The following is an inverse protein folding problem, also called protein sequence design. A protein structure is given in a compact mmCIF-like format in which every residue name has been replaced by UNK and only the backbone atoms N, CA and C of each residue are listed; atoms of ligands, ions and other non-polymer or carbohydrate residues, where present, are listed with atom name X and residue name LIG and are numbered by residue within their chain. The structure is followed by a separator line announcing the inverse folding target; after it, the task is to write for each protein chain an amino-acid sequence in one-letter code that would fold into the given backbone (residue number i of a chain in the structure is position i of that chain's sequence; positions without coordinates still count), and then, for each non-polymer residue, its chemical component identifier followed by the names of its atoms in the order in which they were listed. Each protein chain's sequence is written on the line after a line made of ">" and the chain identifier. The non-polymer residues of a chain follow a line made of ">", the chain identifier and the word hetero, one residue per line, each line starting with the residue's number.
data_IF_055229330351
#
_entry.id   IF_055229330351
#
_cell.length_a   1.000
_cell.length_b   1.000
_cell.length_c   1.000
_cell.angle_alpha   90.00
_cell.angle_beta   90.00
_cell.angle_gamma   90.00
#
_symmetry.space_group_name_H-M   'P 1'
#
loop_
_entity.id
_entity.type
_entity.pdbx_description
1 polymer ?
#
# COMPACT_ATOMS: atom_id res chain seq x y z
N UNK A 1 -53.48 -2.12 -22.40
CA UNK A 1 -52.78 -0.86 -21.99
C UNK A 1 -51.19 -1.21 -22.22
N UNK A 2 -50.65 -0.87 -23.57
CA UNK A 2 -49.41 -2.04 -23.56
C UNK A 2 -48.26 -0.50 -23.00
N UNK A 3 -47.66 -1.16 -21.90
CA UNK A 3 -46.39 0.07 -21.19
C UNK A 3 -45.57 0.65 -22.52
N UNK A 4 -45.18 1.79 -23.01
CA UNK A 4 -44.36 2.60 -23.64
C UNK A 4 -42.62 2.29 -22.95
N UNK A 5 -42.20 1.57 -24.23
CA UNK A 5 -40.71 1.00 -23.85
C UNK A 5 -39.78 2.26 -23.06
N UNK A 6 -40.26 3.65 -23.76
CA UNK A 6 -39.83 4.89 -23.72
C UNK A 6 -39.73 4.86 -22.26
N UNK A 7 -40.65 4.91 -21.63
CA UNK A 7 -41.19 5.32 -20.12
C UNK A 7 -40.38 4.37 -19.28
N UNK A 8 -39.69 3.52 -19.41
CA UNK A 8 -39.42 2.74 -18.59
C UNK A 8 -37.88 2.83 -18.93
N UNK A 9 -37.05 3.37 -20.03
CA UNK A 9 -35.85 4.11 -19.94
C UNK A 9 -35.65 5.22 -19.64
N UNK A 10 -36.95 6.21 -19.77
CA UNK A 10 -36.77 7.73 -18.88
C UNK A 10 -37.16 7.50 -17.11
N UNK A 11 -37.74 6.47 -17.04
CA UNK A 11 -37.67 6.36 -15.19
C UNK A 11 -35.90 5.70 -14.70
N UNK A 12 -35.42 4.84 -15.85
CA UNK A 12 -33.86 4.05 -15.49
C UNK A 12 -33.60 5.34 -15.75
N UNK A 13 -33.20 6.38 -16.75
CA UNK A 13 -32.42 7.75 -16.58
C UNK A 13 -32.65 8.53 -15.46
N UNK A 14 -34.04 9.01 -15.24
CA UNK A 14 -33.92 9.41 -14.07
C UNK A 14 -33.64 9.14 -12.35
N UNK A 15 -33.84 8.14 -12.10
CA UNK A 15 -33.17 7.45 -10.99
C UNK A 15 -31.73 6.75 -11.28
N UNK A 16 -31.06 6.36 -12.22
CA UNK A 16 -29.98 5.79 -12.64
C UNK A 16 -28.95 7.20 -12.87
N UNK A 17 -29.77 8.10 -13.22
CA UNK A 17 -29.01 9.57 -13.67
C UNK A 17 -27.31 9.81 -13.00
N UNK A 18 -26.75 9.44 -12.18
CA UNK A 18 -25.50 9.58 -11.47
C UNK A 18 -24.33 8.36 -11.82
N UNK A 19 -24.87 7.07 -12.04
CA UNK A 19 -24.50 5.85 -12.42
C UNK A 19 -24.61 5.90 -13.95
N UNK A 20 -25.18 6.43 -14.49
CA UNK A 20 -25.15 6.81 -16.35
C UNK A 20 -24.15 7.49 -17.12
N UNK A 21 -23.95 7.99 -15.92
CA UNK A 21 -23.02 9.33 -16.76
C UNK A 21 -21.36 8.91 -16.52
N UNK A 22 -21.50 8.00 -15.12
CA UNK A 22 -20.11 7.21 -14.96
C UNK A 22 -19.51 6.16 -15.40
N UNK A 23 -20.77 5.16 -15.84
CA UNK A 23 -20.02 3.83 -16.34
C UNK A 23 -20.54 3.83 -17.78
N UNK A 24 -19.40 3.20 -18.38
CA UNK A 24 -19.62 3.26 -19.79
C UNK A 24 -20.24 1.59 -19.98
N UNK A 25 -19.44 0.39 -19.11
CA UNK A 25 -19.84 -0.79 -18.93
C UNK A 25 -20.03 -1.17 -17.80
N UNK A 26 -21.72 -2.59 -17.90
CA UNK A 26 -21.47 -3.10 -16.41
C UNK A 26 -21.17 -4.55 -16.96
N UNK A 27 -19.62 -4.40 -15.63
CA UNK A 27 -19.26 -6.33 -16.13
C UNK A 27 -19.53 -7.40 -15.46
N UNK A 28 -20.54 -7.07 -14.37
CA UNK A 28 -21.26 -8.20 -13.20
C UNK A 28 -20.64 -7.80 -12.24
N UNK A 29 -20.91 -8.72 -11.20
CA UNK A 29 -20.02 -9.24 -10.07
C UNK A 29 -19.57 -7.78 -9.13
N UNK A 30 -20.61 -6.38 -9.15
CA UNK A 30 -20.01 -5.33 -8.75
C UNK A 30 -19.40 -4.08 -9.55
N UNK A 31 -18.73 -5.07 -10.72
CA UNK A 31 -17.58 -4.35 -11.34
C UNK A 31 -18.34 -3.67 -12.77
N UNK A 32 -17.29 -2.56 -12.78
CA UNK A 32 -18.12 -1.70 -13.95
C UNK A 32 -16.71 -1.29 -14.94
N UNK A 33 -16.58 -0.95 -16.32
CA UNK A 33 -15.58 0.14 -16.90
C UNK A 33 -16.46 1.43 -16.62
N UNK A 34 -15.86 2.69 -16.08
CA UNK A 34 -15.68 3.77 -16.14
C UNK A 34 -15.70 4.32 -17.62
N UNK A 35 -16.06 5.76 -17.43
CA UNK A 35 -16.02 6.17 -18.60
C UNK A 35 -15.23 7.37 -18.77
N UNK A 36 -14.43 7.59 -20.07
CA UNK A 36 -13.09 8.35 -19.69
C UNK A 36 -12.83 9.32 -19.29
N UNK A 37 -14.23 10.30 -19.32
CA UNK A 37 -14.01 11.61 -18.73
C UNK A 37 -14.55 11.72 -17.25
N UNK A 38 -14.68 10.24 -16.79
CA UNK A 38 -14.90 9.84 -15.28
C UNK A 38 -13.49 9.08 -14.36
N UNK A 39 -13.08 8.57 -15.80
CA UNK A 39 -11.56 8.30 -14.91
C UNK A 39 -10.62 9.26 -15.01
N UNK A 40 -10.59 9.93 -15.74
CA UNK A 40 -9.74 11.03 -16.01
C UNK A 40 -9.96 12.36 -14.90
N UNK A 41 -11.46 12.37 -14.84
CA UNK A 41 -11.75 13.16 -13.45
C UNK A 41 -11.11 12.85 -12.10
N UNK A 42 -11.03 11.16 -12.29
CA UNK A 42 -10.45 11.02 -11.09
C UNK A 42 -8.92 10.21 -11.43
N UNK A 43 -8.20 11.76 -11.76
CA UNK A 43 -6.68 11.19 -12.60
C UNK A 43 -5.89 12.06 -11.81
N UNK A 44 -5.09 10.80 -10.81
CA UNK A 44 -4.17 11.42 -10.18
C UNK A 44 -2.58 11.00 -10.97
N UNK A 45 -1.73 11.94 -10.53
CA UNK A 45 -0.23 11.27 -11.45
C UNK A 45 0.35 10.08 -10.88
N UNK A 46 0.26 9.42 -11.15
CA UNK A 46 0.64 7.85 -10.60
C UNK A 46 1.49 6.86 -11.63
N UNK A 47 2.31 7.19 -12.54
CA UNK A 47 3.26 6.76 -13.35
C UNK A 47 3.91 5.19 -12.51
N UNK A 48 3.42 4.01 -12.81
CA UNK A 48 4.66 3.07 -12.01
C UNK A 48 6.15 3.17 -12.57
N UNK A 49 6.72 3.87 -11.97
CA UNK A 49 8.33 4.62 -12.54
C UNK A 49 9.18 3.25 -11.77
N UNK A 50 8.59 2.79 -10.63
CA UNK A 50 9.54 1.59 -10.10
C UNK A 50 8.82 0.68 -9.55
N UNK A 51 9.96 -0.45 -9.14
CA UNK A 51 8.69 -1.53 -8.65
C UNK A 51 7.99 -1.56 -7.84
N UNK A 52 8.36 -0.65 -6.60
CA UNK A 52 8.12 0.05 -5.32
C UNK A 52 6.86 0.48 -5.56
N UNK A 53 6.62 1.56 -6.94
CA UNK A 53 4.99 1.66 -7.31
C UNK A 53 3.94 0.71 -7.35
N UNK A 54 4.32 -0.22 -8.00
CA UNK A 54 3.44 -1.41 -8.42
C UNK A 54 2.95 -2.10 -6.71
N UNK A 55 3.98 -2.03 -6.20
CA UNK A 55 4.15 -3.03 -4.89
C UNK A 55 3.19 -1.99 -3.71
N UNK A 56 2.70 -0.82 -3.80
CA UNK A 56 2.46 0.03 -3.35
C UNK A 56 1.00 0.06 -3.75
N UNK A 57 0.39 -0.22 -4.78
CA UNK A 57 -0.59 -0.05 -5.68
C UNK A 57 -1.15 -1.46 -5.10
N UNK A 58 -0.32 -2.65 -5.46
CA UNK A 58 -1.22 -3.70 -4.96
C UNK A 58 -1.85 -3.69 -3.50
N UNK A 59 -0.91 -3.09 -2.95
CA UNK A 59 -0.95 -3.07 -0.89
C UNK A 59 -2.43 -1.97 -0.78
N UNK A 60 -2.66 -1.11 -1.50
CA UNK A 60 -3.63 0.06 -1.23
C UNK A 60 -4.75 -0.94 -1.98
N UNK A 61 -5.06 -1.35 -3.00
CA UNK A 61 -6.00 -2.46 -3.62
C UNK A 61 -6.40 -4.03 -2.63
N UNK A 62 -5.48 -4.36 -1.89
CA UNK A 62 -5.98 -5.52 -1.01
C UNK A 62 -6.85 -5.09 0.70
N UNK A 63 -6.24 -3.63 0.73
CA UNK A 63 -6.80 -3.03 2.00
C UNK A 63 -8.34 -2.65 1.90
N UNK A 64 -8.35 -2.00 0.48
CA UNK A 64 -9.47 -1.40 0.19
C UNK A 64 -10.49 -2.49 0.06
N UNK A 65 -10.01 -3.70 -0.96
CA UNK A 65 -11.00 -5.03 -0.75
C UNK A 65 -11.22 -5.41 0.44
N UNK A 66 -11.12 -4.98 1.82
CA UNK A 66 -11.01 -5.14 3.26
C UNK A 66 -9.94 -6.22 3.56
N UNK A 67 -8.66 -6.68 2.98
CA UNK A 67 -7.67 -7.54 3.71
C UNK A 67 -7.52 -6.86 5.43
N UNK A 68 -7.69 -8.19 5.61
CA UNK A 68 -6.67 -7.97 7.44
C UNK A 68 -5.72 -8.63 7.36
N UNK A 69 -5.40 -9.32 6.64
CA UNK A 69 -3.85 -10.24 6.37
C UNK A 69 -3.26 -9.77 5.33
N UNK A 70 -1.99 -9.27 4.81
CA UNK A 70 -1.14 -9.71 3.48
C UNK A 70 -0.38 -10.19 3.64
N UNK A 71 0.20 -11.38 2.34
CA UNK A 71 1.11 -11.71 2.87
C UNK A 71 1.88 -11.47 1.49
N UNK A 72 3.03 -10.67 1.39
CA UNK A 72 4.04 -9.94 0.37
C UNK A 72 5.12 -11.33 0.13
N UNK A 73 5.31 -12.05 -0.95
CA UNK A 73 6.29 -12.94 -1.58
C UNK A 73 6.80 -12.14 -2.15
N UNK A 74 8.38 -11.98 -2.15
CA UNK A 74 9.07 -11.39 -3.43
C UNK A 74 10.28 -11.95 -3.33
N UNK A 75 10.39 -12.23 -4.35
CA UNK A 75 11.71 -13.57 -4.98
C UNK A 75 12.54 -12.50 -6.35
N UNK A 76 14.24 -12.72 -6.21
CA UNK A 76 14.72 -12.05 -7.97
C UNK A 76 15.04 -13.05 -8.61
N UNK A 77 15.30 -13.50 -9.73
CA UNK A 77 16.10 -14.36 -10.77
C UNK A 77 16.55 -13.39 -11.57
N UNK A 78 18.28 -13.33 -11.67
CA UNK A 78 18.40 -12.08 -12.78
C UNK A 78 17.88 -11.22 -12.45
N UNK A 79 17.75 -10.94 -13.60
CA UNK A 79 16.48 -9.61 -13.77
C UNK A 79 15.10 -9.23 -13.26
N UNK A 80 14.47 -10.92 -13.40
CA UNK A 80 13.47 -11.35 -13.56
C UNK A 80 12.74 -11.00 -11.51
N UNK A 81 11.87 -9.82 -11.63
CA UNK A 81 11.59 -10.08 -10.50
C UNK A 81 10.01 -9.88 -10.26
N UNK A 82 9.95 -11.25 -9.21
CA UNK A 82 8.39 -11.77 -8.78
C UNK A 82 8.10 -11.12 -7.34
N UNK A 83 6.84 -10.58 -7.86
CA UNK A 83 6.22 -10.18 -6.38
C UNK A 83 4.36 -10.85 -6.46
N UNK A 84 4.92 -11.51 -5.23
CA UNK A 84 3.31 -12.22 -5.22
C UNK A 84 2.16 -11.59 -4.03
N UNK A 85 1.33 -11.60 -4.06
CA UNK A 85 0.64 -10.88 -3.05
C UNK A 85 -0.51 -11.71 -2.96
N UNK A 86 -0.67 -12.25 -1.36
CA UNK A 86 -1.98 -13.41 -0.98
C UNK A 86 -2.77 -12.26 0.23
N UNK A 87 -4.08 -12.27 -0.06
CA UNK A 87 -4.73 -11.42 1.23
C UNK A 87 -5.98 -12.34 1.85
N UNK A 88 -6.61 -12.21 2.63
CA UNK A 88 -7.63 -12.72 3.25
C UNK A 88 -9.30 -11.47 2.51
N UNK A 89 -8.82 -10.65 1.45
CA UNK A 89 -10.00 -9.88 1.29
C UNK A 89 -11.26 -10.42 0.80
N UNK A 90 -12.18 -9.78 0.30
CA UNK A 90 -13.48 -10.00 -0.74
C UNK A 90 -12.71 -11.10 -1.96
N UNK A 91 -12.05 -11.11 -2.29
CA UNK A 91 -11.97 -11.87 -3.91
C UNK A 91 -11.89 -11.16 -5.10
N UNK A 92 -11.77 -12.24 -6.07
CA UNK A 92 -12.01 -11.54 -7.46
C UNK A 92 -13.28 -12.40 -8.29
N UNK A 93 -14.33 -12.50 -8.43
CA UNK A 93 -15.34 -13.62 -9.46
C UNK A 93 -13.79 -14.05 -10.69
N UNK A 94 -14.06 -15.61 -11.30
CA UNK A 94 -13.24 -15.99 -12.32
C UNK A 94 -13.56 -15.03 -13.63
N UNK A 95 -14.82 -14.95 -13.68
CA UNK A 95 -14.68 -14.26 -14.86
C UNK A 95 -14.32 -12.63 -14.99
N UNK A 96 -13.94 -12.17 -14.09
CA UNK A 96 -13.05 -10.87 -13.89
C UNK A 96 -11.57 -11.09 -13.54
N UNK A 97 -11.04 -12.24 -13.05
CA UNK A 97 -9.73 -12.44 -12.78
C UNK A 97 -8.69 -11.79 -14.23
N UNK A 98 -9.26 -11.65 -15.68
CA UNK A 98 -8.48 -10.74 -16.30
C UNK A 98 -8.58 -9.54 -16.68
N UNK A 99 -10.25 -9.24 -16.63
CA UNK A 99 -10.78 -7.87 -17.07
C UNK A 99 -10.14 -6.86 -15.65
N UNK A 100 -10.00 -7.26 -14.57
CA UNK A 100 -9.46 -6.04 -13.63
C UNK A 100 -7.99 -5.50 -13.59
N UNK A 101 -7.59 -5.87 -14.74
CA UNK A 101 -6.25 -5.21 -15.27
C UNK A 101 -6.73 -4.28 -16.43
N UNK A 102 -7.78 -4.43 -17.42
CA UNK A 102 -8.68 -3.49 -18.39
C UNK A 102 -8.70 -2.23 -17.56
N UNK A 103 -8.02 -1.30 -18.54
CA UNK A 103 -8.70 0.09 -18.03
C UNK A 103 -9.60 0.70 -17.52
N UNK A 104 -9.94 1.42 -16.79
CA UNK A 104 -10.96 2.13 -16.34
C UNK A 104 -11.85 1.09 -15.49
N UNK A 105 -11.56 -0.08 -15.19
CA UNK A 105 -12.14 -1.85 -14.76
C UNK A 105 -11.99 -1.26 -13.34
N UNK A 106 -13.21 -1.04 -12.69
CA UNK A 106 -13.20 -1.12 -11.17
C UNK A 106 -14.42 -1.52 -10.46
N UNK A 107 -14.54 -1.95 -9.37
CA UNK A 107 -15.81 -2.48 -8.34
C UNK A 107 -16.11 -1.25 -7.15
N UNK A 108 -15.07 0.02 -7.45
CA UNK A 108 -15.57 1.15 -6.59
C UNK A 108 -16.29 2.19 -6.77
N UNK A 109 -17.89 2.25 -7.43
CA UNK A 109 -18.08 3.74 -7.96
C UNK A 109 -18.13 4.53 -7.31
N UNK A 110 -18.57 4.56 -6.13
CA UNK A 110 -19.01 5.55 -5.36
C UNK A 110 -18.03 5.89 -4.13
N UNK A 111 -16.70 5.26 -4.26
CA UNK A 111 -16.02 5.25 -3.02
C UNK A 111 -14.49 5.77 -3.96
N UNK A 112 -14.00 7.26 -3.74
CA UNK A 112 -13.09 7.39 -4.18
C UNK A 112 -12.27 8.36 -3.02
N UNK A 113 -10.43 7.45 -2.71
CA UNK A 113 -10.15 7.59 -1.33
C UNK A 113 -8.84 8.43 -1.70
N UNK A 114 -8.17 9.49 -1.04
CA UNK A 114 -7.48 9.99 -1.12
C UNK A 114 -6.04 9.73 0.37
N UNK A 115 -5.63 8.87 -0.23
CA UNK A 115 -4.31 9.06 1.09
C UNK A 115 -2.60 9.29 0.81
N UNK A 116 -1.87 8.74 1.34
CA UNK A 116 -0.46 9.56 1.34
C UNK A 116 -0.19 9.16 0.20
N UNK A 117 -0.42 8.08 -0.96
CA UNK A 117 -0.21 7.78 -2.07
C UNK A 117 -0.84 8.41 -3.08
N UNK A 118 -1.66 9.80 -2.77
CA UNK A 118 -2.60 10.00 -3.80
C UNK A 118 -4.00 9.70 -3.71
N UNK A 119 -4.61 9.34 -5.20
CA UNK A 119 -6.01 8.98 -5.29
C UNK A 119 -6.18 7.77 -5.67
N UNK A 120 -7.45 6.93 -4.92
CA UNK A 120 -7.48 5.80 -5.87
C UNK A 120 -8.99 5.27 -5.54
N UNK A 121 -9.34 4.39 -6.42
CA UNK A 121 -10.56 4.02 -6.91
C UNK A 121 -11.45 4.60 -8.21
N UNK A 122 -9.99 4.57 -8.87
CA UNK A 122 -10.16 5.10 -10.65
C UNK A 122 -10.42 3.82 -11.48
N UNK A 123 -9.40 2.80 -11.17
CA UNK A 123 -9.72 0.90 -12.13
C UNK A 123 -8.02 1.10 -12.94
N UNK A 124 -7.48 1.67 -12.46
CA UNK A 124 -6.03 2.24 -13.28
C UNK A 124 -5.19 1.52 -12.53
N UNK A 125 -4.93 1.01 -11.63
CA UNK A 125 -3.90 0.67 -10.30
C UNK A 125 -3.59 -0.64 -11.40
N UNK A 126 -4.35 -1.77 -11.33
CA UNK A 126 -3.82 -2.75 -12.06
C UNK A 126 -3.60 -2.81 -13.32
N UNK A 127 -4.25 -2.11 -14.42
CA UNK A 127 -3.95 -2.16 -15.55
C UNK A 127 -2.51 -1.46 -15.84
N UNK A 128 -2.40 -0.35 -15.06
CA UNK A 128 -1.02 0.30 -14.79
C UNK A 128 -0.10 -0.76 -14.66
N UNK A 129 -0.27 -1.33 -13.79
CA UNK A 129 0.86 -2.58 -13.04
C UNK A 129 1.03 -3.21 -14.66
N UNK A 130 -0.29 -4.15 -15.31
CA UNK A 130 0.57 -4.88 -16.42
C UNK A 130 0.85 -4.31 -17.78
N UNK A 131 0.66 -3.18 -17.79
CA UNK A 131 1.28 -2.28 -18.88
C UNK A 131 3.08 -2.34 -18.74
N UNK A 132 3.24 -1.76 -17.22
CA UNK A 132 4.75 -2.11 -17.00
C UNK A 132 5.24 -3.46 -16.83
N UNK A 133 4.99 -4.44 -16.35
CA UNK A 133 5.08 -5.61 -16.09
C UNK A 133 5.06 -6.90 -16.92
N UNK A 134 6.24 -7.98 -17.30
CA UNK A 134 6.35 -8.64 -18.06
C UNK A 134 5.07 -9.59 -18.27
N UNK A 135 4.48 -9.97 -16.63
CA UNK A 135 3.24 -10.42 -16.54
C UNK A 135 2.61 -9.66 -15.44
N UNK A 136 1.32 -9.50 -15.45
CA UNK A 136 0.51 -9.26 -14.24
C UNK A 136 -1.19 -10.50 -14.10
N UNK A 137 -1.41 -11.04 -13.36
CA UNK A 137 -2.66 -11.79 -13.12
C UNK A 137 -3.17 -11.85 -11.87
N UNK A 138 -4.12 -12.44 -11.79
CA UNK A 138 -4.79 -13.32 -10.66
C UNK A 138 -4.55 -14.39 -10.72
N UNK A 139 -3.75 -14.98 -9.94
CA UNK A 139 -3.16 -16.47 -9.91
C UNK A 139 -4.47 -17.48 -9.17
N UNK A 140 -4.91 -17.13 -8.27
CA UNK A 140 -6.19 -17.95 -7.63
C UNK A 140 -7.05 -16.58 -7.18
N UNK A 141 -8.49 -16.51 -7.15
CA UNK A 141 -9.11 -15.83 -6.50
C UNK A 141 -10.85 -16.29 -6.51
N UNK A 142 -11.37 -16.68 -5.59
CA UNK A 142 -12.88 -16.26 -5.92
C UNK A 142 -13.45 -15.49 -4.38
N UNK A 143 -15.07 -15.26 -4.75
CA UNK A 143 -15.48 -14.55 -3.44
C UNK A 143 -15.48 -15.07 -2.31
N UNK A 144 -15.26 -13.92 -1.58
CA UNK A 144 -14.97 -14.30 -0.09
C UNK A 144 -14.16 -15.59 0.19
N UNK A 145 -12.94 -15.73 -0.57
CA UNK A 145 -11.96 -16.71 -0.73
C UNK A 145 -10.48 -15.73 -0.74
N UNK A 146 -10.59 -14.62 -0.41
CA UNK A 146 -9.22 -13.43 -0.71
C UNK A 146 -8.94 -13.79 -2.14
N UNK A 147 -7.15 -13.26 -2.08
CA UNK A 147 -6.81 -13.57 -3.73
C UNK A 147 -5.39 -14.00 -3.45
N UNK A 148 -4.87 -14.60 -4.37
CA UNK A 148 -3.37 -14.75 -4.90
C UNK A 148 -2.83 -13.45 -5.86
N UNK A 149 -2.34 -12.43 -6.00
CA UNK A 149 -2.35 -11.57 -7.14
C UNK A 149 -0.70 -11.98 -7.52
N UNK A 150 0.24 -12.09 -8.91
CA UNK A 150 1.30 -12.00 -9.25
C UNK A 150 1.83 -10.84 -9.89
N UNK A 151 2.80 -10.12 -9.72
CA UNK A 151 3.09 -9.75 -10.97
C UNK A 151 5.02 -9.77 -10.95
N UNK A 152 4.99 -9.79 -12.57
CA UNK A 152 6.43 -10.14 -12.83
C UNK A 152 7.27 -9.07 -13.47
N UNK A 153 8.58 -8.38 -13.50
CA UNK A 153 8.98 -7.39 -13.59
C UNK A 153 10.06 -7.97 -14.20
N UNK A 154 10.78 -7.18 -15.41
CA UNK A 154 12.43 -7.23 -15.40
C UNK A 154 12.53 -5.67 -15.12
N UNK A 155 14.03 -5.98 -14.73
CA UNK A 155 14.18 -4.88 -13.39
C UNK A 155 15.05 -4.41 -14.14
N UNK A 156 15.55 -4.22 -15.83
CA UNK A 156 16.39 -4.04 -16.88
C UNK A 156 14.98 -2.65 -17.31
N UNK A 157 14.21 -3.12 -17.25
CA UNK A 157 13.06 -2.33 -18.36
C UNK A 157 12.25 -1.32 -17.06
N UNK A 158 12.14 -1.69 -15.96
CA UNK A 158 11.14 -0.89 -15.08
C UNK A 158 12.20 -1.20 -13.84
N UNK A 159 12.74 -0.42 -13.52
CA UNK A 159 14.09 -0.05 -12.14
C UNK A 159 13.24 -0.66 -11.01
N UNK A 160 13.90 -1.57 -10.69
CA UNK A 160 14.03 -1.36 -8.74
C UNK A 160 15.20 -0.14 -8.57
N UNK A 161 14.64 0.36 -6.68
CA UNK A 161 15.51 1.24 -6.02
C UNK A 161 16.94 -0.18 -5.63
N UNK A 162 17.94 0.81 -5.64
CA UNK A 162 19.05 0.41 -4.55
C UNK A 162 18.88 -0.74 -3.78
N UNK A 163 19.56 -1.43 -3.26
CA UNK A 163 19.66 -1.82 -1.87
C UNK A 163 18.04 -2.29 -1.52
N UNK A 164 17.35 -3.61 -1.54
CA UNK A 164 16.11 -4.44 -1.99
C UNK A 164 15.97 -5.07 -0.39
N UNK A 165 17.44 -5.06 0.32
CA UNK A 165 17.54 -6.13 2.15
C UNK A 165 17.49 -5.19 3.10
N UNK A 166 18.05 -4.05 2.96
CA UNK A 166 18.28 -3.01 4.20
C UNK A 166 16.76 -2.48 4.70
N UNK A 167 16.49 -2.95 6.14
CA UNK A 167 15.16 -2.30 6.54
C UNK A 167 15.51 -0.54 6.88
N UNK A 168 14.47 0.09 6.37
CA UNK A 168 14.27 1.28 7.44
C UNK A 168 14.64 1.51 8.80
N UNK A 169 14.90 2.23 9.42
CA UNK A 169 14.83 2.84 10.58
C UNK A 169 13.61 3.67 10.74
N UNK A 170 12.88 3.61 11.78
CA UNK A 170 11.65 4.72 12.08
C UNK A 170 12.07 5.58 13.38
N UNK A 171 11.88 6.62 12.95
CA UNK A 171 12.67 8.15 13.08
C UNK A 171 11.16 8.90 13.45
N UNK A 172 11.96 9.76 14.39
CA UNK A 172 11.01 10.77 14.98
C UNK A 172 11.36 12.20 14.49
N UNK A 173 10.80 12.93 13.88
CA UNK A 173 11.46 14.13 13.14
C UNK A 173 11.48 15.37 14.36
N UNK A 174 11.71 16.12 14.06
CA UNK A 174 11.91 17.50 15.25
C UNK A 174 10.40 17.93 15.74
N UNK A 175 9.38 17.81 14.64
CA UNK A 175 8.29 18.01 15.28
C UNK A 175 7.21 16.94 16.04
N UNK A 176 8.00 15.69 16.13
CA UNK A 176 7.31 14.68 16.81
C UNK A 176 6.47 13.95 16.05
N UNK A 177 6.71 14.15 14.30
CA UNK A 177 5.88 13.25 13.51
C UNK A 177 6.74 12.11 12.99
N UNK A 178 6.55 10.48 12.88
CA UNK A 178 7.18 9.45 12.88
C UNK A 178 7.52 9.00 11.19
N UNK A 179 8.64 9.12 10.65
CA UNK A 179 8.83 8.66 9.50
C UNK A 179 10.18 7.36 9.08
N UNK A 180 10.39 7.10 8.45
CA UNK A 180 11.59 5.84 8.11
C UNK A 180 12.86 6.90 7.22
N UNK A 181 13.73 6.52 7.73
CA UNK A 181 15.02 7.04 7.41
C UNK A 181 15.63 5.78 6.71
N UNK A 182 16.63 5.45 5.63
CA UNK A 182 16.93 4.46 4.87
C UNK A 182 16.65 4.68 3.40
N UNK A 183 17.09 3.59 2.67
CA UNK A 183 16.55 2.52 1.43
C UNK A 183 14.76 3.12 0.68
N UNK A 184 15.00 3.68 0.30
CA UNK A 184 13.41 3.71 -0.67
C UNK A 184 12.82 2.56 -1.21
N UNK A 185 13.31 1.43 -0.59
CA UNK A 185 12.87 -0.05 -1.19
C UNK A 185 11.66 -0.45 -0.98
N UNK A 186 11.32 -1.95 -1.21
CA UNK A 186 10.14 -2.35 -1.36
C UNK A 186 10.02 -2.81 -0.05
N UNK A 187 10.83 -2.74 1.19
CA UNK A 187 10.47 -2.78 2.51
C UNK A 187 10.15 -1.49 3.00
N UNK A 188 10.74 -0.64 2.60
CA UNK A 188 10.52 1.01 3.13
C UNK A 188 9.00 1.08 2.75
N UNK A 189 8.95 1.02 1.53
CA UNK A 189 6.90 0.94 0.72
C UNK A 189 6.21 -0.11 1.60
N UNK A 190 6.17 -1.16 2.19
CA UNK A 190 5.94 -1.95 3.44
C UNK A 190 5.68 -1.47 4.20
N UNK A 191 6.43 -0.53 4.90
CA UNK A 191 6.58 0.07 6.25
C UNK A 191 5.49 1.17 6.68
N UNK A 192 5.67 1.92 5.45
CA UNK A 192 5.31 2.95 5.56
C UNK A 192 3.80 2.60 4.91
N UNK A 193 3.55 1.70 4.19
CA UNK A 193 1.92 1.51 4.52
C UNK A 193 1.36 0.89 5.43
N UNK A 194 2.19 -0.27 6.05
CA UNK A 194 1.94 -0.95 7.90
C UNK A 194 2.20 0.44 9.02
N UNK A 195 2.27 1.44 8.43
CA UNK A 195 2.52 3.03 9.91
C UNK A 195 0.98 3.47 9.73
N UNK A 196 0.75 3.85 7.84
CA UNK A 196 -0.76 4.16 7.59
C UNK A 196 -1.83 3.72 7.99
N UNK A 197 -1.96 1.97 7.74
CA UNK A 197 -2.76 1.14 8.41
C UNK A 197 -2.52 0.27 9.22
N UNK A 198 -3.25 0.94 10.35
CA UNK A 198 -3.04 -0.09 11.11
C UNK A 198 -4.17 -1.34 11.30
N UNK A 199 -4.91 -1.40 10.52
CA UNK A 199 -6.25 -2.28 10.67
C UNK A 199 -5.83 -3.61 9.96
N UNK A 200 -4.56 -3.39 8.66
CA UNK A 200 -4.25 -4.53 7.89
C UNK A 200 -2.96 -4.49 8.43
N UNK A 201 -1.94 -6.45 8.42
CA UNK A 201 -1.46 -6.56 8.95
C UNK A 201 -0.51 -7.31 8.02
N UNK A 202 0.64 -6.82 7.93
CA UNK A 202 1.18 -6.58 6.49
C UNK A 202 2.83 -8.17 7.00
N UNK A 203 2.61 -8.92 5.70
CA UNK A 203 4.39 -9.95 6.30
C UNK A 203 4.83 -9.82 4.81
N UNK A 204 6.01 -9.91 5.06
CA UNK A 204 6.91 -9.45 3.55
C UNK A 204 8.36 -10.48 3.96
N UNK A 205 8.13 -11.45 3.01
CA UNK A 205 9.45 -12.40 3.07
C UNK A 205 9.74 -13.11 1.47
N UNK A 206 10.41 -14.16 1.29
CA UNK A 206 10.31 -14.71 0.46
C UNK A 206 9.73 -15.80 0.36
N UNK A 207 9.28 -16.47 -0.80
CA UNK A 207 8.13 -17.49 -1.12
C UNK A 207 8.05 -18.46 0.20
N UNK A 208 8.75 -19.08 0.25
CA UNK A 208 9.51 -19.98 1.46
C UNK A 208 8.73 -19.37 2.42
N UNK A 209 9.49 -18.31 3.08
CA UNK A 209 8.84 -17.30 4.41
C UNK A 209 7.50 -17.65 4.55
N UNK A 210 7.18 -17.05 3.43
CA UNK A 210 5.50 -16.58 3.42
C UNK A 210 4.75 -17.62 3.93
N UNK A 211 4.96 -19.15 2.93
CA UNK A 211 4.51 -20.21 2.94
C UNK A 211 4.31 -20.63 4.63
N UNK A 212 5.60 -20.53 5.14
CA UNK A 212 5.95 -20.96 6.82
C UNK A 212 4.92 -19.89 7.40
N UNK A 213 5.09 -18.78 7.16
CA UNK A 213 3.98 -17.61 8.16
C UNK A 213 2.69 -18.11 7.64
N UNK A 214 1.79 -18.19 6.97
CA UNK A 214 0.75 -18.70 6.61
C UNK A 214 0.23 -19.82 6.79
N UNK A 215 0.96 -21.05 7.23
CA UNK A 215 0.77 -22.12 7.55
C UNK A 215 0.72 -21.50 9.40
N UNK A 216 1.92 -21.16 9.90
CA UNK A 216 1.69 -20.60 11.47
C UNK A 216 0.73 -20.07 11.95
N UNK A 217 -0.02 -18.76 10.66
CA UNK A 217 -0.58 -17.44 11.58
C UNK A 217 -2.05 -17.52 11.07
N UNK A 218 -2.62 -18.36 10.01
CA UNK A 218 -3.73 -18.15 9.24
C UNK A 218 -4.73 -19.05 9.87
N UNK A 219 -5.79 -18.58 10.52
CA UNK A 219 -7.23 -19.08 11.19
C UNK A 219 -7.75 -19.27 10.31
N UNK A 220 -8.31 -20.52 10.48
CA UNK A 220 -9.40 -21.52 9.83
C UNK A 220 -10.79 -20.93 10.14
N UNK A 221 -11.51 -20.49 8.95
CA UNK A 221 -13.04 -20.39 8.81
C UNK A 221 -13.56 -21.50 9.32
N UNK A 222 -13.68 -22.63 8.92
CA UNK A 222 -13.99 -23.82 9.11
C UNK A 222 -14.00 -24.35 10.32
N UNK A 223 -14.76 -25.05 10.94
CA UNK A 223 -14.43 -26.09 11.80
C UNK A 223 -13.95 -27.58 11.28
N UNK A 224 -12.90 -27.67 12.54
CA UNK A 224 -12.27 -29.26 11.74
C UNK A 224 -13.25 -30.40 11.27
N UNK A 225 -14.85 -30.71 11.73
CA UNK A 225 -15.18 -31.74 11.56
C UNK A 225 -16.02 -31.32 9.98
N UNK A 226 -16.15 -29.84 9.74
CA UNK A 226 -16.72 -29.84 8.06
C UNK A 226 -15.36 -29.55 7.37
N UNK A 227 -14.25 -29.97 7.64
CA UNK A 227 -12.97 -30.15 7.04
C UNK A 227 -12.89 -31.64 6.46
N UNK A 228 -13.56 -32.74 6.84
CA UNK A 228 -14.11 -34.36 6.30
C UNK A 228 -14.64 -33.88 5.12
N UNK A 229 -15.41 -33.19 4.96
CA UNK A 229 -16.78 -32.92 3.63
C UNK A 229 -15.83 -32.10 2.18
N UNK A 230 -14.68 -31.69 2.81
CA UNK A 230 -13.88 -30.94 1.57
C UNK A 230 -13.46 -31.87 0.97
N UNK A 231 -13.87 -32.00 -0.55
CA UNK A 231 -13.03 -32.55 -1.65
C UNK A 231 -11.97 -32.15 -2.09
N UNK A 232 -11.41 -30.78 -2.25
CA UNK A 232 -10.62 -30.15 -2.52
C UNK A 232 -9.98 -29.38 -1.69
N UNK A 233 -8.64 -28.76 -1.66
CA UNK A 233 -8.40 -27.44 -1.09
C UNK A 233 -8.83 -26.25 -1.87
N UNK A 234 -9.33 -26.61 -3.00
CA UNK A 234 -9.20 -25.07 -4.09
C UNK A 234 -10.80 -24.54 -3.36
N UNK A 235 -11.64 -25.35 -2.98
CA UNK A 235 -13.00 -24.93 -1.99
C UNK A 235 -12.29 -24.17 -1.10
N UNK A 236 -11.45 -23.81 -0.40
CA UNK A 236 -11.08 -23.41 0.71
C UNK A 236 -10.51 -21.75 0.24
N UNK A 237 -10.29 -20.93 1.35
CA UNK A 237 -10.13 -19.96 1.21
C UNK A 237 -8.38 -19.86 1.05
N UNK A 238 -7.70 -18.85 0.20
CA UNK A 238 -6.12 -18.88 -0.87
C UNK A 238 -5.71 -19.39 0.67
N UNK A 239 -5.58 -18.59 1.64
CA UNK A 239 -4.90 -18.94 2.66
C UNK A 239 -4.35 -20.20 3.60
N UNK A 240 -5.96 -20.16 3.51
CA UNK A 240 -6.08 -21.70 4.57
C UNK A 240 -5.44 -22.68 3.57
N UNK A 241 -5.77 -22.73 2.15
CA UNK A 241 -5.31 -24.01 1.52
C UNK A 241 -3.63 -24.46 1.99
N UNK A 242 -3.19 -23.49 2.47
CA UNK A 242 -1.62 -23.44 2.21
C UNK A 242 -1.33 -24.33 3.92
N UNK A 243 -2.02 -23.78 4.77
CA UNK A 243 -2.25 -24.25 6.34
C UNK A 243 -2.61 -25.82 6.02
N UNK A 244 -3.46 -25.86 5.33
CA UNK A 244 -4.03 -27.64 5.26
C UNK A 244 -3.65 -28.28 4.72
N UNK A 245 -2.61 -27.69 3.77
CA UNK A 245 -1.68 -29.21 2.83
C UNK A 245 -1.33 -29.97 3.86
N UNK A 246 -1.33 -31.12 3.90
CA UNK A 246 -1.31 -32.62 4.99
C UNK A 246 0.38 -32.78 4.70
N UNK A 247 1.03 -32.96 3.26
CA UNK A 247 2.68 -32.95 2.79
C UNK A 247 3.17 -32.41 2.08
N UNK A 248 4.26 -32.63 1.58
CA UNK A 248 5.35 -31.68 1.06
C UNK A 248 4.90 -31.45 -0.59
N UNK A 249 4.39 -32.19 -0.78
CA UNK A 249 4.01 -33.05 -2.25
C UNK A 249 2.66 -32.00 -3.01
N UNK A 250 1.70 -31.94 -1.38
CA UNK A 250 0.17 -31.25 -1.55
C UNK A 250 0.61 -29.74 -1.18
N UNK A 251 1.39 -29.10 -0.38
CA UNK A 251 2.32 -27.92 -0.03
C UNK A 251 2.61 -27.42 -1.00
N UNK A 252 4.10 -28.01 -1.89
CA UNK A 252 4.22 -27.71 -3.24
C UNK A 252 3.05 -27.57 -4.19
N UNK A 253 2.25 -28.12 -4.59
CA UNK A 253 1.20 -28.07 -5.58
C UNK A 253 0.21 -27.02 -4.96
N UNK A 254 0.07 -27.38 -3.98
CA UNK A 254 -1.21 -25.73 -3.51
C UNK A 254 0.12 -24.11 -3.19
N UNK A 255 1.23 -24.34 -3.12
CA UNK A 255 1.94 -23.05 -3.40
C UNK A 255 2.27 -22.24 -4.63
N UNK A 256 2.61 -23.60 -5.41
CA UNK A 256 2.55 -23.01 -7.27
C UNK A 256 1.35 -22.97 -7.58
N UNK A 257 -0.05 -23.22 -7.36
CA UNK A 257 -1.19 -22.72 -7.65
C UNK A 257 -1.74 -21.22 -7.06
N UNK A 258 -0.73 -21.07 -6.11
CA UNK A 258 -0.96 -20.08 -5.70
C UNK A 258 -0.04 -18.62 -6.16
N UNK A 259 0.61 -19.17 -6.99
CA UNK A 259 2.09 -18.53 -7.13
C UNK A 259 3.41 -18.39 -6.02
N UNK A 260 3.67 -18.94 -5.66
CA UNK A 260 4.27 -19.03 -4.66
C UNK A 260 5.72 -20.30 -4.79
N UNK A 261 6.03 -20.05 -6.07
CA UNK A 261 7.30 -21.22 -6.50
C UNK A 261 8.11 -21.51 -5.32
N UNK A 262 8.71 -22.89 -5.40
CA UNK A 262 9.83 -23.79 -4.41
C UNK A 262 10.34 -24.86 -4.59
N UNK A 263 11.32 -25.15 -4.09
CA UNK A 263 11.67 -26.81 -4.39
C UNK A 263 11.10 -27.54 -3.47
N UNK A 264 10.86 -28.65 -3.73
CA UNK A 264 10.56 -29.77 -2.77
C UNK A 264 10.88 -29.56 -1.74
N UNK A 265 12.42 -29.75 -1.49
CA UNK A 265 13.20 -29.74 -0.25
C UNK A 265 13.06 -29.03 0.46
N UNK A 266 12.60 -27.80 -0.17
CA UNK A 266 11.90 -26.10 1.15
C UNK A 266 10.84 -26.74 1.48
N UNK A 267 9.59 -27.29 0.60
CA UNK A 267 8.80 -27.71 1.49
C UNK A 267 8.89 -28.36 2.61
N UNK A 268 9.64 -29.37 2.25
CA UNK A 268 9.82 -30.30 3.84
C UNK A 268 10.24 -29.35 5.02
N UNK A 269 11.55 -28.30 4.25
CA UNK A 269 11.53 -27.81 5.47
C UNK A 269 11.08 -26.52 5.98
N UNK A 270 9.52 -26.57 5.48
CA UNK A 270 8.89 -25.78 5.96
C UNK A 270 8.06 -27.05 6.50
N UNK A 271 7.56 -28.04 6.71
CA UNK A 271 6.70 -29.03 7.12
C UNK A 271 7.49 -29.51 8.54
N UNK A 272 8.71 -29.45 8.65
CA UNK A 272 9.69 -29.78 9.74
C UNK A 272 9.88 -28.58 10.48
N UNK A 273 9.76 -26.95 10.24
CA UNK A 273 9.78 -26.42 10.76
C UNK A 273 10.80 -25.68 10.91
N UNK A 274 12.06 -25.51 9.86
CA UNK A 274 13.12 -25.45 9.73
C UNK A 274 12.77 -24.14 9.10
N UNK A 275 12.13 -23.49 8.39
CA UNK A 275 11.90 -22.24 7.41
C UNK A 275 11.29 -21.30 8.88
N UNK A 276 12.16 -20.25 9.25
CA UNK A 276 11.22 -19.36 10.57
C UNK A 276 9.61 -18.38 9.60
N UNK A 277 9.07 -18.54 10.14
CA UNK A 277 7.85 -17.52 9.97
C UNK A 277 8.30 -16.54 10.22
N UNK A 278 8.30 -15.15 9.54
CA UNK A 278 8.18 -13.71 9.26
C UNK A 278 6.98 -13.26 10.82
N UNK A 279 7.93 -12.11 11.32
CA UNK A 279 7.08 -11.51 11.90
C UNK A 279 6.34 -10.25 10.71
N UNK A 280 4.93 -9.62 11.31
CA UNK A 280 4.20 -8.48 10.86
C UNK A 280 5.46 -7.43 11.03
N UNK A 281 5.50 -6.79 9.55
CA UNK A 281 6.47 -5.34 8.71
C UNK A 281 5.86 -4.33 10.25
N UNK A 282 5.33 -3.82 10.18
CA UNK A 282 4.64 -3.20 11.67
C UNK A 282 5.03 -3.95 13.10
N UNK A 283 5.48 -5.36 13.29
CA UNK A 283 5.92 -5.58 14.81
C UNK A 283 8.10 -5.46 14.58
N UNK A 284 8.55 -5.65 13.26
CA UNK A 284 9.44 -5.63 13.09
C UNK A 284 10.59 -4.00 13.55
N UNK A 285 9.80 -2.98 12.80
CA UNK A 285 9.92 -1.22 12.83
C UNK A 285 9.81 -0.96 14.04
N UNK A 286 8.53 -1.33 14.79
CA UNK A 286 8.05 -0.89 16.42
C UNK A 286 9.54 -1.99 17.01
N UNK A 287 9.94 -2.97 16.95
CA UNK A 287 11.33 -3.55 17.68
C UNK A 287 12.33 -2.67 17.53
N UNK A 288 12.55 -2.77 16.28
CA UNK A 288 13.86 -1.37 15.92
C UNK A 288 13.70 0.05 16.78
N UNK A 289 12.47 0.37 16.43
CA UNK A 289 12.68 2.10 17.48
C UNK A 289 12.78 1.55 18.97
N UNK A 290 12.49 0.21 19.69
CA UNK A 290 12.49 0.31 21.18
C UNK A 290 13.75 0.09 21.83
N UNK A 291 14.61 -0.77 20.68
CA UNK A 291 16.48 -1.08 20.26
C UNK A 291 17.11 0.41 20.36
N UNK A 292 16.79 0.95 19.57
CA UNK A 292 17.57 2.42 19.29
C UNK A 292 17.21 3.48 20.40
N UNK A 293 16.13 3.36 20.94
CA UNK A 293 15.64 4.27 22.23
C UNK A 293 16.41 3.57 23.41
N UNK A 294 16.55 2.04 23.75
CA UNK A 294 17.42 1.68 24.70
C UNK A 294 18.97 1.56 24.53
N UNK A 295 19.43 2.07 23.27
CA UNK A 295 20.85 1.90 22.93
C UNK A 295 21.67 3.56 22.89
N UNK A 296 20.44 4.60 22.62
CA UNK A 296 20.77 5.62 23.49
C UNK A 296 21.33 5.74 24.77
N UNK A 297 22.77 5.74 25.25
CA UNK A 297 23.56 6.16 26.42
C UNK A 297 22.69 7.22 26.15
N UNK A 298 22.33 8.04 27.84
CA UNK A 298 22.15 9.49 27.94
C UNK A 298 23.67 9.84 28.12
N UNK A 299 24.44 10.56 27.11
CA UNK A 299 25.40 11.49 27.18
C UNK A 299 25.73 12.78 27.91
N UNK A 300 25.91 12.72 29.20
CA UNK A 300 25.93 13.54 30.05
C UNK A 300 26.91 14.25 29.96
N UNK A 301 27.95 14.29 29.02
CA UNK A 301 28.98 15.16 28.58
C UNK A 301 28.24 16.02 27.23
N UNK A 302 27.12 16.01 26.90
CA UNK A 302 26.44 17.09 26.08
C UNK A 302 26.07 18.15 27.05
N UNK A 303 27.10 19.32 26.72
CA UNK A 303 26.86 20.55 27.47
C UNK A 303 25.23 20.93 27.00
N UNK A 304 23.96 21.11 27.57
CA UNK A 304 22.48 21.27 27.32
C UNK A 304 22.47 22.88 27.35
N UNK A 305 23.66 23.85 27.98
CA UNK A 305 23.69 24.80 27.11
C UNK A 305 23.02 25.20 25.74
N UNK A 306 21.95 25.33 25.20
CA UNK A 306 22.18 25.56 23.67
C UNK A 306 20.98 27.28 23.95
N UNK A 307 21.43 27.66 23.02
CA UNK A 307 20.52 29.41 23.24
C UNK A 307 19.26 29.24 23.95
N UNK A 308 18.79 29.20 24.71
CA UNK A 308 17.61 29.20 24.99
C UNK A 308 16.85 31.00 24.89
N UNK A 309 15.94 31.09 24.03
CA UNK A 309 15.22 32.29 24.15
C UNK A 309 13.72 32.20 24.31
N UNK A 310 13.52 32.97 25.85
CA UNK A 310 12.28 32.55 25.89
C UNK A 310 10.90 33.03 24.54
N UNK A 311 9.66 32.37 24.92
CA UNK A 311 8.43 32.63 24.08
C UNK A 311 8.07 33.55 24.21
N UNK A 312 8.30 34.74 25.18
CA UNK A 312 7.77 36.15 24.68
C UNK A 312 8.47 36.56 23.99
N UNK A 313 9.89 36.70 23.85
CA UNK A 313 10.83 37.39 23.36
C UNK A 313 10.69 36.97 21.93
N UNK A 314 10.96 35.85 21.53
CA UNK A 314 10.77 34.89 20.05
C UNK A 314 9.33 35.87 19.82
N UNK A 315 7.95 35.91 20.21
CA UNK A 315 7.11 36.76 19.69
C UNK A 315 7.65 38.22 19.34
N UNK A 316 7.88 38.82 20.35
CA UNK A 316 8.04 40.26 20.19
C UNK A 316 8.78 40.22 19.11
N UNK A 317 10.03 39.61 18.63
CA UNK A 317 11.20 39.53 17.69
C UNK A 317 10.32 39.38 16.71
N UNK A 318 9.55 38.29 16.41
CA UNK A 318 8.80 38.29 15.34
C UNK A 318 7.90 39.11 14.40
N UNK A 319 7.37 39.89 15.64
CA UNK A 319 6.33 41.07 15.30
C UNK A 319 7.37 42.02 15.01
N UNK A 320 8.49 42.33 15.05
CA UNK A 320 9.80 43.53 15.02
C UNK A 320 9.95 43.01 13.19
N UNK A 321 10.24 41.93 13.29
CA UNK A 321 10.75 40.90 12.03
C UNK A 321 9.62 41.81 10.64
N UNK A 322 8.40 41.27 11.29
CA UNK A 322 7.07 41.64 10.37
C UNK A 322 7.20 42.67 9.84
N UNK A 323 6.74 44.16 11.02
CA UNK A 323 7.15 45.73 10.85
C UNK A 323 8.32 45.88 9.49
N UNK A 324 9.36 45.15 10.08
CA UNK A 324 10.90 45.61 9.24
C UNK A 324 10.82 45.51 7.62
N UNK A 325 9.96 44.17 7.86
CA UNK A 325 9.34 43.61 6.64
C UNK A 325 8.29 44.51 5.43
N UNK A 326 7.62 45.32 6.03
CA UNK A 326 7.05 46.10 5.53
C UNK A 326 7.28 47.01 4.23
N UNK A 327 8.44 48.09 4.91
CA UNK A 327 9.27 48.54 3.33
C UNK A 327 9.45 47.54 2.31
N UNK A 328 9.81 46.42 2.16
CA UNK A 328 10.22 45.35 1.61
C UNK A 328 9.09 44.89 0.50
N UNK A 329 7.89 44.36 1.32
CA UNK A 329 6.88 44.33 1.10
C UNK A 329 6.12 45.32 0.08
N UNK A 330 6.11 46.73 0.76
CA UNK A 330 5.57 47.49 -0.63
C UNK A 330 6.74 47.65 -1.52
N UNK A 331 7.53 47.66 -1.84
CA UNK A 331 8.41 47.96 -2.87
C UNK A 331 8.54 47.00 -3.83
N UNK A 332 8.07 45.24 -3.27
CA UNK A 332 8.34 44.33 -4.07
C UNK A 332 7.02 43.44 -4.61
N UNK A 333 5.99 44.34 -3.63
CA UNK A 333 4.65 44.31 -3.82
C UNK A 333 4.00 42.80 -3.49
N UNK A 334 4.77 42.64 -1.93
CA UNK A 334 4.36 40.97 -1.49
C UNK A 334 4.06 41.22 -0.18
N UNK A 335 3.10 40.33 -0.11
CA UNK A 335 2.12 39.67 1.02
C UNK A 335 3.22 38.54 2.10
N UNK A 336 2.42 38.97 3.47
CA UNK A 336 2.93 37.79 3.98
C UNK A 336 1.87 37.01 4.11
N UNK A 337 1.74 35.01 4.23
CA UNK A 337 1.09 34.37 3.85
C UNK A 337 0.68 34.11 5.68
N UNK A 338 1.79 34.39 6.76
CA UNK A 338 1.52 33.62 7.84
C UNK A 338 2.63 34.94 8.25
N UNK A 339 2.49 34.94 9.76
CA UNK A 339 3.47 35.66 10.74
C UNK A 339 4.84 35.40 10.80
N UNK A 340 6.19 35.88 10.70
CA UNK A 340 7.55 35.36 10.68
C UNK A 340 7.67 34.39 11.56
N UNK A 341 8.36 33.22 10.73
CA UNK A 341 8.59 32.28 11.84
C UNK A 341 9.59 32.14 12.22
N UNK A 342 10.22 32.58 13.57
CA UNK A 342 11.36 32.43 14.31
C UNK A 342 11.92 31.23 14.63
N UNK A 343 12.95 30.49 14.28
CA UNK A 343 13.63 29.40 14.70
C UNK A 343 15.01 29.38 15.47
N UNK A 344 15.77 29.32 16.60
CA UNK A 344 16.69 29.28 17.20
C UNK A 344 16.95 27.85 17.15
N UNK A 345 18.36 27.54 16.85
CA UNK A 345 18.96 26.05 16.67
C UNK A 345 20.54 26.57 17.36
N UNK A 346 21.34 25.76 17.24
CA UNK A 346 22.82 25.54 18.18
C UNK A 346 23.11 26.80 17.64
N UNK A 347 23.86 27.99 17.77
CA UNK A 347 23.95 29.03 17.35
C UNK A 347 24.03 29.44 16.39
N UNK A 348 22.64 29.66 16.02
CA UNK A 348 22.01 29.69 15.23
C UNK A 348 20.42 30.44 15.26
N UNK A 349 19.98 31.71 15.09
CA UNK A 349 18.49 32.03 14.93
C UNK A 349 18.12 32.21 13.54
N UNK A 350 17.36 31.58 13.06
CA UNK A 350 16.82 31.60 11.50
C UNK A 350 15.20 32.39 11.63
N UNK A 351 14.72 33.80 10.97
CA UNK A 351 13.77 33.57 10.56
C UNK A 351 12.80 33.41 9.20
N UNK A 352 12.08 33.33 8.85
CA UNK A 352 11.55 32.30 7.32
C UNK A 352 10.07 33.51 7.45
N UNK A 353 10.02 33.88 6.24
CA UNK A 353 9.06 34.96 5.71
C UNK A 353 8.67 34.00 5.15
N UNK A 354 7.26 33.28 4.89
CA UNK A 354 6.22 32.78 3.97
C UNK A 354 5.61 34.10 3.13
N UNK A 355 6.22 34.49 2.21
CA UNK A 355 5.41 35.37 1.06
C UNK A 355 4.73 34.79 -0.04
N UNK A 356 3.53 35.56 -0.37
CA UNK A 356 2.60 35.49 -1.41
C UNK A 356 2.63 36.68 -2.51
N UNK A 357 2.66 36.19 -3.84
CA UNK A 357 2.87 36.90 -4.93
C UNK A 357 1.52 37.27 -4.78
N UNK A 358 0.94 38.95 -4.68
CA UNK A 358 -0.47 38.90 -4.83
C UNK A 358 -0.29 39.03 -6.68
N UNK A 359 -1.58 38.60 -6.92
CA UNK A 359 -2.15 39.20 -8.16
C UNK A 359 -1.58 40.65 -8.92
#
# INVERSE_FOLDING_TARGET
>A
MAQDPSDLARFVASHGGDRSLKVEESLGGGYVRLRVAEAERRQAKHDIRWVEDAVIEMLRNARDAGARHIYLASSREGSVRTITMLDDAAGIPREMHERVFDARVTSKLDSVHLDRWGVHGRGMALYSIRENALSARVVDSAPQKGSSIQAVFDVDSLQERSDQSTWPTLVEDEGGSLGFRGPRNIIRCCCEFSQEDRGCELYLGSPAEIVATARSNVRLSVEGSALLFIDSLDDLPVLERLKLAADAGELLQVSSSLGLDMSERTAHRILAGQVTPVRSVASHFRKSRRASRAGRKVDLARDRRGLRISPEDLGEFSRTMERDFAPLAQRYYLSLASEPRVRVSHGRVTVTFEVDEGD
#
